data_IF_124023802281
#
_entry.id   IF_124023802281
#
_cell.length_a   1.000
_cell.length_b   1.000
_cell.length_c   1.000
_cell.angle_alpha   90.00
_cell.angle_beta   90.00
_cell.angle_gamma   90.00
#
_symmetry.space_group_name_H-M   'P 1'
#
loop_
_entity.id
_entity.type
_entity.pdbx_description
1 polymer ?
#
# COMPACT_ATOMS: atom_id res chain seq x y z
N UNK A 1 -30.26 38.71 27.11
CA UNK A 1 -29.74 38.20 26.03
C UNK A 1 -29.88 36.67 25.70
N UNK A 2 -30.38 36.39 24.55
CA UNK A 2 -30.43 35.32 24.32
C UNK A 2 -29.27 34.94 23.50
N UNK A 3 -28.09 34.10 23.62
CA UNK A 3 -27.27 33.54 22.47
C UNK A 3 -27.72 32.69 22.09
N UNK A 4 -28.19 32.72 20.30
CA UNK A 4 -28.02 31.53 20.05
C UNK A 4 -27.20 30.95 18.72
N UNK A 5 -26.22 30.11 19.60
CA UNK A 5 -25.36 29.84 18.38
C UNK A 5 -25.76 28.82 17.34
N UNK A 6 -26.29 29.40 16.03
CA UNK A 6 -26.48 28.54 14.73
C UNK A 6 -24.92 28.04 14.24
N UNK A 7 -24.99 26.92 14.80
CA UNK A 7 -24.04 25.66 14.40
C UNK A 7 -24.36 25.51 12.90
N UNK A 8 -23.52 25.57 11.91
CA UNK A 8 -23.34 25.42 10.42
C UNK A 8 -22.80 24.29 10.55
N UNK A 9 -23.87 23.21 10.25
CA UNK A 9 -23.61 21.75 9.93
C UNK A 9 -22.47 21.86 8.78
N UNK A 10 -21.15 22.24 8.37
CA UNK A 10 -20.78 21.99 7.42
C UNK A 10 -20.46 20.05 6.73
N UNK A 11 -21.71 19.73 5.93
CA UNK A 11 -21.60 18.46 5.09
C UNK A 11 -19.76 18.37 4.43
N UNK A 12 -18.94 17.54 4.99
CA UNK A 12 -18.45 17.46 3.88
C UNK A 12 -18.40 16.21 3.09
N UNK A 13 -18.71 16.54 2.30
CA UNK A 13 -19.00 15.61 1.31
C UNK A 13 -17.22 14.96 0.65
N UNK A 14 -17.19 13.87 0.68
CA UNK A 14 -16.17 12.92 0.16
C UNK A 14 -16.34 13.12 -0.58
N UNK A 15 -15.64 13.76 -1.81
CA UNK A 15 -15.03 14.01 -3.08
C UNK A 15 -14.81 12.66 -3.37
N UNK A 16 -14.99 11.73 -4.54
CA UNK A 16 -14.39 10.62 -5.07
C UNK A 16 -12.90 10.81 -5.55
N UNK A 17 -11.86 10.41 -5.04
CA UNK A 17 -10.51 10.64 -5.65
C UNK A 17 -10.67 10.49 -7.53
N UNK A 18 -10.05 11.57 -8.24
CA UNK A 18 -10.19 11.40 -9.68
C UNK A 18 -9.44 10.24 -10.00
N UNK A 19 -10.20 10.00 -11.03
CA UNK A 19 -10.41 8.65 -11.72
C UNK A 19 -9.18 8.52 -12.28
N UNK A 20 -8.18 8.34 -12.20
CA UNK A 20 -6.41 8.03 -13.07
C UNK A 20 -6.74 7.28 -13.96
N UNK A 21 -6.15 7.46 -15.86
CA UNK A 21 -6.32 7.00 -16.65
C UNK A 21 -5.20 6.31 -17.13
N UNK A 22 -4.14 6.71 -16.57
CA UNK A 22 -2.56 5.78 -16.62
C UNK A 22 -1.96 5.88 -15.11
N UNK A 23 -1.05 5.02 -15.03
CA UNK A 23 0.24 5.10 -13.76
C UNK A 23 1.16 5.87 -13.73
N UNK A 24 1.87 6.50 -12.73
CA UNK A 24 2.75 7.39 -12.90
C UNK A 24 3.98 6.56 -13.38
N UNK A 25 4.84 6.88 -13.76
CA UNK A 25 6.20 6.42 -14.96
C UNK A 25 7.18 7.47 -13.38
N UNK A 26 7.55 6.57 -11.79
CA UNK A 26 8.33 6.89 -11.26
C UNK A 26 9.81 6.52 -11.39
N UNK A 27 10.74 6.84 -10.73
CA UNK A 27 11.99 6.69 -10.93
C UNK A 27 12.53 6.34 -9.25
N UNK A 28 12.89 4.71 -9.87
CA UNK A 28 12.84 3.90 -8.44
C UNK A 28 14.13 4.34 -7.52
N UNK A 29 14.19 3.91 -6.53
CA UNK A 29 15.78 3.71 -5.58
C UNK A 29 16.74 3.47 -6.57
N UNK A 30 18.15 4.59 -6.38
CA UNK A 30 19.05 4.54 -6.91
C UNK A 30 19.94 3.15 -6.06
N UNK A 31 20.67 2.27 -6.72
CA UNK A 31 21.06 1.41 -6.17
C UNK A 31 20.76 0.43 -5.37
N UNK A 32 19.36 0.11 -5.86
CA UNK A 32 18.50 -1.10 -4.71
C UNK A 32 19.26 -2.33 -4.98
N UNK A 33 19.20 -2.64 -3.85
CA UNK A 33 18.99 -4.04 -3.24
C UNK A 33 18.18 -4.97 -3.15
N UNK A 34 17.69 -5.62 -4.21
CA UNK A 34 16.71 -6.09 -4.26
C UNK A 34 16.37 -7.45 -3.20
N UNK A 35 17.70 -8.27 -2.51
CA UNK A 35 17.87 -9.06 -2.01
C UNK A 35 17.45 -9.07 -0.48
N UNK A 36 17.92 -7.74 -0.36
CA UNK A 36 17.33 -7.14 1.02
C UNK A 36 16.00 -6.65 1.23
N UNK A 37 15.53 -6.05 0.50
CA UNK A 37 14.11 -5.51 0.11
C UNK A 37 13.24 -7.02 0.20
N UNK A 38 13.06 -7.94 -1.09
CA UNK A 38 12.07 -8.70 -0.99
C UNK A 38 12.31 -9.76 -0.39
N UNK A 39 12.34 -9.80 0.55
CA UNK A 39 13.02 -10.32 1.83
C UNK A 39 12.00 -10.33 3.24
N UNK A 40 11.18 -11.34 3.75
CA UNK A 40 10.36 -10.58 5.15
C UNK A 40 8.94 -10.45 4.85
N UNK A 41 8.77 -9.70 5.84
CA UNK A 41 7.29 -8.90 6.53
C UNK A 41 7.47 -7.67 6.01
N UNK A 42 6.57 -6.67 5.31
CA UNK A 42 6.47 -5.59 5.70
C UNK A 42 5.16 -5.32 6.48
N UNK A 43 4.82 -4.06 7.05
CA UNK A 43 3.19 -4.04 8.21
C UNK A 43 3.06 -2.69 7.14
N UNK A 44 2.29 -2.27 6.50
CA UNK A 44 1.71 -0.79 6.39
C UNK A 44 1.02 0.04 7.19
N UNK A 45 1.87 1.07 7.30
CA UNK A 45 1.75 2.33 8.18
C UNK A 45 1.30 3.32 7.53
N UNK A 46 1.29 3.86 6.21
CA UNK A 46 0.50 4.42 6.21
C UNK A 46 -0.04 4.30 4.40
N UNK A 47 -1.29 4.73 3.97
CA UNK A 47 -1.67 4.73 2.62
C UNK A 47 -2.29 6.27 2.07
N UNK A 48 -2.17 6.81 1.04
CA UNK A 48 -2.42 7.96 0.62
C UNK A 48 -3.98 7.66 0.27
N UNK A 49 -4.62 7.10 -0.50
CA UNK A 49 -6.11 6.56 -0.68
C UNK A 49 -6.80 5.60 -0.48
N UNK A 50 -7.12 5.47 0.61
CA UNK A 50 -7.89 4.33 0.98
C UNK A 50 -9.13 4.89 2.41
N UNK A 51 -10.31 3.67 2.44
CA UNK A 51 -10.75 3.61 3.54
C UNK A 51 -9.66 3.70 4.81
N UNK A 52 -10.49 3.45 5.74
CA UNK A 52 -9.72 3.30 7.17
C UNK A 52 -8.85 2.18 7.15
N UNK A 53 -9.64 0.91 6.93
CA UNK A 53 -9.12 -0.57 7.08
C UNK A 53 -8.05 -0.78 5.66
N UNK A 54 -8.44 -0.05 4.91
CA UNK A 54 -6.78 -0.10 3.54
C UNK A 54 -5.36 -0.03 4.43
N UNK A 55 -5.18 0.66 5.25
CA UNK A 55 -3.87 0.76 5.73
C UNK A 55 -3.91 -0.71 6.56
N UNK A 56 -3.98 -1.31 7.33
CA UNK A 56 -4.24 -2.90 7.89
C UNK A 56 -3.86 -3.72 7.02
N UNK A 57 -2.88 -3.47 6.17
CA UNK A 57 -2.38 -5.03 4.95
C UNK A 57 -0.81 -4.81 5.98
N UNK A 58 -0.61 -6.53 5.69
CA UNK A 58 0.43 -6.94 5.71
C UNK A 58 1.19 -8.08 4.93
N UNK A 59 2.57 -7.54 4.44
CA UNK A 59 2.77 -8.38 3.31
C UNK A 59 3.82 -9.44 3.35
N UNK A 60 3.93 -10.42 2.07
CA UNK A 60 5.17 -11.02 2.84
C UNK A 60 5.51 -10.82 0.92
N UNK A 61 6.88 -10.80 1.41
CA UNK A 61 7.77 -10.57 0.46
C UNK A 61 8.83 -11.82 0.22
N UNK A 62 9.34 -12.38 -0.96
CA UNK A 62 10.27 -13.12 -1.38
C UNK A 62 10.66 -13.30 -2.79
N UNK A 63 11.65 -12.87 -2.73
CA UNK A 63 13.04 -12.79 -4.29
C UNK A 63 13.31 -14.28 -4.13
N UNK A 64 12.83 -15.11 -5.35
CA UNK A 64 13.48 -16.53 -5.85
C UNK A 64 14.62 -16.61 -6.63
N UNK A 65 15.37 -17.61 -6.62
CA UNK A 65 16.37 -17.37 -7.33
C UNK A 65 16.49 -17.63 -8.75
N UNK A 66 15.20 -17.86 -9.46
CA UNK A 66 14.85 -17.54 -11.35
C UNK A 66 14.85 -16.29 -10.99
N UNK A 67 14.99 -14.68 -9.54
CA UNK A 67 14.35 -13.93 -9.82
C UNK A 67 13.26 -13.15 -9.94
N UNK A 68 12.48 -14.18 -9.85
CA UNK A 68 10.87 -13.71 -9.77
C UNK A 68 10.48 -13.09 -8.00
N UNK A 69 9.53 -12.43 -8.22
CA UNK A 69 9.50 -12.17 -6.73
C UNK A 69 7.76 -12.48 -6.42
N UNK A 70 7.55 -13.16 -5.31
CA UNK A 70 6.61 -13.73 -4.78
C UNK A 70 5.78 -12.59 -3.73
N UNK A 71 4.83 -12.49 -4.18
CA UNK A 71 4.03 -11.48 -2.63
C UNK A 71 2.88 -11.90 -2.16
N UNK A 72 2.88 -12.00 -1.24
CA UNK A 72 1.47 -12.02 -0.30
C UNK A 72 1.04 -11.28 0.03
N UNK A 73 -0.15 -10.89 -0.11
CA UNK A 73 -0.73 -9.82 0.86
C UNK A 73 -1.91 -10.13 2.11
N UNK A 74 -2.10 -9.56 2.71
CA UNK A 74 -3.58 -9.77 3.61
C UNK A 74 -3.91 -8.97 4.08
N UNK A 75 -5.59 -8.52 4.40
CA UNK A 75 -6.31 -7.65 4.62
C UNK A 75 -7.09 -7.92 5.00
N UNK A 76 -8.49 -7.28 5.32
CA UNK A 76 -9.81 -7.60 5.65
C UNK A 76 -10.50 -6.34 5.33
N UNK A 77 -11.98 -6.74 4.89
CA UNK A 77 -12.96 -5.64 4.92
C UNK A 77 -13.76 -5.50 6.31
N UNK A 78 -15.10 -4.99 6.42
CA UNK A 78 -15.94 -4.67 7.38
C UNK A 78 -17.13 -4.65 6.78
N UNK A 79 -18.08 -6.05 6.59
CA UNK A 79 -18.70 -6.09 5.79
C UNK A 79 -20.27 -6.44 6.22
N UNK A 80 -20.93 -5.79 6.59
CA UNK A 80 -22.77 -6.18 7.14
C UNK A 80 -22.35 -5.86 9.01
N UNK A 81 -20.92 -5.62 9.16
CA UNK A 81 -20.64 -5.99 10.72
C UNK A 81 -19.99 -7.37 11.22
N UNK A 82 -19.40 -7.84 10.04
CA UNK A 82 -18.45 -8.83 10.04
C UNK A 82 -17.41 -8.72 9.21
N UNK A 83 -16.19 -9.15 9.81
CA UNK A 83 -14.54 -9.18 9.78
C UNK A 83 -14.54 -10.07 8.29
N UNK A 84 -14.30 -9.90 7.18
CA UNK A 84 -14.30 -10.68 6.13
C UNK A 84 -12.40 -10.92 5.36
N UNK A 85 -11.76 -11.28 5.88
CA UNK A 85 -10.55 -11.68 5.86
C UNK A 85 -10.21 -11.81 4.15
N UNK A 86 -8.84 -11.33 3.56
CA UNK A 86 -8.30 -11.64 1.85
C UNK A 86 -7.13 -11.64 1.91
N UNK A 87 -6.70 -12.58 1.05
CA UNK A 87 -5.80 -12.89 0.69
C UNK A 87 -5.62 -12.61 -0.73
N UNK A 88 -4.09 -11.80 -1.36
CA UNK A 88 -4.16 -11.52 -2.75
C UNK A 88 -2.33 -11.96 -2.64
N UNK A 89 -2.31 -13.29 -3.62
CA UNK A 89 -0.92 -13.81 -4.32
C UNK A 89 -0.51 -13.28 -5.28
N UNK A 90 0.64 -12.47 -5.76
CA UNK A 90 1.26 -12.36 -6.94
C UNK A 90 2.14 -13.14 -7.54
N UNK A 91 3.14 -13.00 -8.32
CA UNK A 91 4.00 -13.33 -9.09
C UNK A 91 4.93 -12.15 -9.64
N UNK A 92 5.87 -11.45 -9.28
CA UNK A 92 6.30 -10.56 -10.20
C UNK A 92 7.82 -10.69 -10.89
N UNK A 93 7.67 -10.25 -11.82
CA UNK A 93 8.66 -10.05 -12.44
C UNK A 93 9.65 -8.79 -12.24
N UNK A 94 10.89 -9.00 -11.55
CA UNK A 94 11.81 -7.70 -11.25
C UNK A 94 12.79 -6.85 -12.43
N UNK A 95 12.66 -6.02 -11.92
CA UNK A 95 13.77 -4.89 -12.83
C UNK A 95 14.63 -4.19 -12.00
N UNK A 96 15.55 -4.81 -11.18
CA UNK A 96 16.33 -4.53 -10.16
C UNK A 96 16.81 -3.06 -10.70
N UNK A 97 17.57 -2.96 -11.34
CA UNK A 97 18.19 -1.38 -11.92
C UNK A 97 17.35 -0.42 -11.97
N UNK A 98 16.26 -0.64 -12.33
CA UNK A 98 14.78 0.31 -11.79
C UNK A 98 14.05 0.30 -10.46
N UNK A 99 14.41 -0.70 -9.88
CA UNK A 99 13.93 -1.09 -8.48
C UNK A 99 11.86 -1.02 -8.73
N UNK A 100 11.73 -1.59 -9.91
CA UNK A 100 10.49 -1.97 -10.14
C UNK A 100 9.85 -3.47 -10.29
N UNK A 101 8.94 -3.58 -9.86
CA UNK A 101 8.28 -4.97 -10.26
C UNK A 101 7.15 -4.97 -11.20
N UNK A 102 7.03 -5.78 -12.25
CA UNK A 102 5.32 -6.27 -13.02
C UNK A 102 4.73 -7.55 -12.03
N UNK A 103 3.67 -6.68 -11.12
CA UNK A 103 3.02 -8.37 -10.85
C UNK A 103 1.63 -8.96 -11.38
N UNK A 104 1.87 -9.97 -11.69
CA UNK A 104 0.42 -10.13 -11.70
C UNK A 104 -0.30 -11.02 -10.10
N UNK A 105 -1.68 -10.63 -10.52
CA UNK A 105 -1.96 -11.25 -8.89
C UNK A 105 -3.29 -11.24 -9.00
N UNK A 106 -3.62 -12.13 -8.08
CA UNK A 106 -4.97 -13.36 -7.95
C UNK A 106 -5.32 -12.58 -6.39
N UNK A 107 -6.62 -12.86 -6.06
CA UNK A 107 -7.63 -13.11 -5.00
C UNK A 107 -7.60 -14.45 -4.63
N UNK A 108 -7.43 -15.03 -3.30
CA UNK A 108 -7.07 -16.29 -3.28
C UNK A 108 -8.75 -17.09 -2.98
N UNK A 109 -9.53 -16.59 -2.15
CA UNK A 109 -10.86 -16.33 -2.14
C UNK A 109 -11.94 -16.20 -3.26
N UNK A 110 -11.09 -16.05 -4.72
CA UNK A 110 -11.69 -15.63 -5.94
C UNK A 110 -11.23 -16.84 -6.65
N UNK A 111 -11.70 -17.80 -6.73
CA UNK A 111 -11.30 -19.15 -7.85
C UNK A 111 -10.83 -18.32 -9.28
N UNK A 112 -9.70 -18.17 -9.96
CA UNK A 112 -9.33 -18.35 -11.44
C UNK A 112 -9.66 -16.84 -12.19
N UNK A 113 -11.24 -16.33 -12.24
CA UNK A 113 -11.49 -15.23 -13.26
C UNK A 113 -11.24 -13.84 -12.75
N UNK A 114 -10.26 -13.67 -11.66
CA UNK A 114 -10.05 -12.04 -11.32
C UNK A 114 -8.41 -12.07 -11.19
N UNK A 115 -8.06 -12.52 -11.85
CA UNK A 115 -6.04 -12.03 -12.09
C UNK A 115 -5.87 -10.43 -12.73
N UNK A 116 -5.67 -9.93 -11.88
CA UNK A 116 -5.13 -8.52 -12.28
C UNK A 116 -3.92 -7.88 -12.28
N UNK A 117 -2.98 -6.97 -13.09
CA UNK A 117 -1.70 -6.44 -13.25
C UNK A 117 -1.69 -5.60 -12.08
N UNK A 118 -0.76 -5.40 -11.58
CA UNK A 118 -0.28 -4.44 -10.54
C UNK A 118 1.47 -4.08 -11.21
N UNK A 119 1.94 -2.62 -11.66
CA UNK A 119 2.90 -2.17 -11.42
C UNK A 119 3.26 -1.88 -9.80
N UNK A 120 4.62 -1.74 -9.84
CA UNK A 120 5.66 -1.66 -8.25
C UNK A 120 6.75 -0.95 -8.53
N UNK A 121 7.29 0.13 -7.62
CA UNK A 121 8.37 1.07 -7.92
C UNK A 121 8.89 1.40 -6.21
N UNK A 122 9.63 0.76 -5.93
CA UNK A 122 10.21 1.21 -4.51
C UNK A 122 10.73 2.35 -4.65
N UNK A 123 10.30 3.10 -3.82
CA UNK A 123 10.94 4.95 -4.22
C UNK A 123 11.89 5.13 -3.28
N UNK A 124 11.82 4.35 -1.85
CA UNK A 124 13.20 4.96 -1.08
C UNK A 124 13.50 3.80 0.09
N UNK A 125 13.64 3.39 0.47
CA UNK A 125 13.56 2.42 1.86
C UNK A 125 15.49 2.31 2.25
N UNK A 126 15.56 2.16 3.83
CA UNK A 126 16.76 1.21 4.28
C UNK A 126 16.39 -0.07 4.48
N UNK A 127 15.49 -1.07 3.66
CA UNK A 127 15.51 -2.00 4.06
C UNK A 127 15.22 -2.84 5.16
N UNK A 128 15.53 -2.23 6.25
CA UNK A 128 15.31 -2.66 7.48
C UNK A 128 14.01 -1.99 8.72
N UNK A 129 13.79 -0.96 7.98
CA UNK A 129 12.98 0.04 9.17
C UNK A 129 11.91 0.69 8.13
N UNK A 130 12.08 0.84 6.90
CA UNK A 130 11.10 1.68 6.49
C UNK A 130 11.44 1.42 4.86
N UNK A 131 10.01 1.62 4.22
CA UNK A 131 9.40 1.74 2.83
C UNK A 131 8.91 2.62 2.16
N UNK A 132 8.99 3.30 1.32
CA UNK A 132 7.87 4.14 0.34
C UNK A 132 8.16 3.77 -0.86
N UNK A 133 6.46 3.19 -0.88
CA UNK A 133 6.39 1.97 -2.01
C UNK A 133 5.35 2.42 -3.17
N UNK A 134 5.41 2.77 -4.40
CA UNK A 134 4.26 3.22 -5.42
C UNK A 134 3.88 1.80 -5.67
N UNK A 135 2.59 1.58 -5.98
CA UNK A 135 1.79 0.58 -6.50
C UNK A 135 0.78 1.07 -7.72
N UNK A 136 0.64 1.24 -8.75
CA UNK A 136 -0.74 0.90 -9.59
C UNK A 136 -1.25 -0.11 -10.12
N UNK A 137 -2.20 -1.00 -9.60
CA UNK A 137 -3.09 -1.71 -10.37
C UNK A 137 -3.97 -1.43 -11.41
N UNK A 138 -4.17 -2.67 -12.87
CA UNK A 138 -5.09 -1.89 -13.66
C UNK A 138 -5.88 -3.61 -13.28
N UNK A 139 -7.20 -2.92 -13.51
CA UNK A 139 -8.10 -4.01 -13.53
C UNK A 139 -9.48 -3.95 -14.94
N UNK A 140 -9.13 -4.51 -16.08
CA UNK A 140 -9.68 -4.19 -17.25
C UNK A 140 -9.45 -2.62 -17.06
N UNK A 141 -10.09 -1.84 -17.42
CA UNK A 141 -10.28 -0.46 -17.98
C UNK A 141 -9.77 0.73 -16.45
N UNK A 142 -9.96 0.33 -15.02
CA UNK A 142 -9.89 0.68 -13.84
C UNK A 142 -8.73 1.05 -13.56
N UNK A 143 -7.70 1.80 -13.15
CA UNK A 143 -6.86 1.84 -12.28
C UNK A 143 -6.79 2.85 -10.93
N UNK A 144 -6.10 1.91 -10.24
CA UNK A 144 -6.29 2.46 -8.98
C UNK A 144 -4.59 2.17 -8.31
N UNK A 145 -4.43 3.76 -7.84
CA UNK A 145 -2.90 3.62 -7.04
C UNK A 145 -2.39 4.24 -6.02
N UNK A 146 -1.58 3.98 -5.65
CA UNK A 146 -0.75 4.12 -3.88
C UNK A 146 0.29 4.87 -3.98
N UNK A 147 0.78 5.70 -3.23
CA UNK A 147 1.25 5.64 -2.12
C UNK A 147 1.20 4.93 -1.19
N UNK A 148 2.51 4.17 -0.80
CA UNK A 148 2.50 3.55 0.66
C UNK A 148 3.65 3.48 1.16
N UNK A 149 3.55 3.52 2.86
CA UNK A 149 4.53 3.77 4.02
C UNK A 149 4.96 2.55 4.67
N UNK A 150 5.48 1.52 4.29
CA UNK A 150 5.62 0.30 5.38
C UNK A 150 6.43 0.27 6.45
N UNK A 151 6.88 -0.58 7.31
CA UNK A 151 7.29 -0.55 8.36
C UNK A 151 7.79 -2.51 8.08
N UNK A 152 8.93 -2.54 8.59
CA UNK A 152 9.47 -3.54 9.28
C UNK A 152 8.85 -4.55 10.38
N UNK A 153 8.96 -3.77 11.23
CA UNK A 153 8.16 -3.27 12.93
C UNK A 153 6.99 -3.23 12.98
N UNK A 154 5.45 -4.43 12.81
CA UNK A 154 4.01 -3.84 12.91
C UNK A 154 3.74 -2.23 13.54
N UNK A 155 4.43 -2.76 14.85
CA UNK A 155 3.65 -1.79 16.16
C UNK A 155 4.59 -0.41 15.66
N UNK A 156 5.66 -0.22 14.66
CA UNK A 156 6.28 0.98 14.73
C UNK A 156 5.87 1.95 13.51
N UNK A 157 5.12 2.74 13.71
CA UNK A 157 5.36 4.06 12.64
C UNK A 157 6.64 4.62 12.44
N UNK A 158 7.19 4.52 11.04
CA UNK A 158 8.74 5.15 10.46
C UNK A 158 8.80 6.19 10.78
N UNK A 159 10.45 6.89 11.40
CA UNK A 159 10.33 8.31 11.99
C UNK A 159 10.92 9.07 10.67
N UNK A 160 11.91 8.20 9.73
CA UNK A 160 12.70 8.34 9.20
C UNK A 160 12.49 10.20 8.18
N UNK A 161 13.44 10.86 8.08
CA UNK A 161 13.02 11.88 7.41
C UNK A 161 13.06 11.81 6.27
N UNK A 162 13.48 10.89 5.98
CA UNK A 162 13.55 10.46 3.91
C UNK A 162 12.18 10.23 3.25
N UNK A 163 11.06 9.96 4.12
CA UNK A 163 9.98 9.17 3.96
C UNK A 163 9.08 10.22 3.59
N UNK A 164 9.26 11.36 4.50
CA UNK A 164 8.42 12.51 4.45
C UNK A 164 9.35 13.25 3.03
N UNK A 165 10.09 13.49 2.77
CA UNK A 165 11.09 13.98 1.71
C UNK A 165 10.39 13.68 0.46
N UNK A 166 10.77 12.06 0.54
CA UNK A 166 10.29 11.31 -1.05
C UNK A 166 8.67 11.74 -1.26
N UNK A 167 8.21 11.38 -0.23
CA UNK A 167 6.71 12.14 -0.71
C UNK A 167 6.41 13.24 -1.22
N UNK A 168 6.92 14.02 -0.44
CA UNK A 168 7.02 15.58 -0.70
C UNK A 168 7.51 15.90 -2.69
N UNK A 169 8.46 15.21 -2.72
CA UNK A 169 9.27 15.23 -4.26
C UNK A 169 7.80 14.84 -5.68
N UNK A 170 6.97 14.24 -4.77
CA UNK A 170 6.05 13.85 -5.71
C UNK A 170 4.26 14.82 -5.64
N UNK A 171 4.18 16.19 -4.36
CA UNK A 171 3.35 16.69 -3.73
C UNK A 171 2.89 15.63 -2.86
N UNK A 172 2.93 14.70 -2.20
CA UNK A 172 2.45 14.40 -1.34
C UNK A 172 3.27 14.89 0.27
N UNK A 173 2.11 14.91 1.31
CA UNK A 173 2.46 14.87 2.66
C UNK A 173 2.03 13.88 3.28
N UNK A 174 3.26 13.33 4.20
CA UNK A 174 2.58 11.88 5.07
C UNK A 174 1.22 12.09 6.28
N UNK A 175 1.12 13.26 6.36
CA UNK A 175 0.03 13.49 7.15
C UNK A 175 -1.47 13.49 6.54
N UNK A 176 -1.41 13.92 5.47
CA UNK A 176 -2.32 13.69 4.86
C UNK A 176 -2.84 11.86 4.56
N UNK A 177 -1.56 11.25 4.90
CA UNK A 177 -2.44 9.63 4.45
C UNK A 177 -3.23 8.86 5.72
N UNK A 178 -3.89 8.27 5.04
CA UNK A 178 -4.86 7.36 6.11
C UNK A 178 -3.40 6.43 7.14
N UNK A 179 -3.41 6.70 8.31
CA UNK A 179 -2.14 6.35 9.25
C UNK A 179 -2.76 4.90 10.12
N UNK A 180 -2.25 3.68 9.98
CA UNK A 180 -2.27 2.38 10.65
C UNK A 180 -2.30 2.59 12.25
N UNK A 181 -1.74 3.86 13.08
CA UNK A 181 -2.03 4.43 14.96
C UNK A 181 -3.03 4.43 14.36
N UNK A 182 -3.60 4.83 13.83
CA UNK A 182 -5.74 5.21 14.19
C UNK A 182 -6.46 4.29 14.06
N UNK A 183 -6.72 2.67 13.46
CA UNK A 183 -6.92 2.13 12.90
C UNK A 183 -6.31 0.60 13.81
N UNK A 184 -7.10 -0.14 14.49
CA UNK A 184 -7.35 -1.29 15.52
C UNK A 184 -7.67 -2.13 14.56
N UNK A 185 -6.17 -2.42 13.70
CA UNK A 185 -5.82 -3.54 12.56
C UNK A 185 -5.99 -5.25 13.19
N UNK A 186 -7.08 -5.92 12.55
CA UNK A 186 -6.98 -7.25 13.01
C UNK A 186 -6.17 -8.12 12.36
N UNK A 187 -5.58 -8.84 12.77
CA UNK A 187 -4.63 -9.89 12.33
C UNK A 187 -5.16 -10.69 11.49
N UNK A 188 -4.78 -11.19 9.98
CA UNK A 188 -4.81 -12.42 9.10
C UNK A 188 -4.71 -13.76 10.10
N UNK A 189 -5.58 -14.62 10.08
CA UNK A 189 -5.12 -16.08 10.12
C UNK A 189 -4.32 -16.87 10.05
N UNK A 190 -3.89 -16.53 8.47
CA UNK A 190 -2.77 -17.12 8.13
C UNK A 190 -1.64 -16.48 7.75
N UNK A 191 -1.43 -15.22 8.65
CA UNK A 191 -0.30 -14.13 8.64
C UNK A 191 0.60 -14.70 9.67
N UNK A 192 1.93 -15.75 9.21
CA UNK A 192 2.53 -16.01 10.29
C UNK A 192 3.90 -15.12 10.23
#
# INVERSE_FOLDING_TARGET
IALTFLGILTLTYAESPPRINECLNLEGKQNFDPHKYFKGNWYLTHIHNAAPTGVCRDTKLELLEDGSVLKKTYGYKEDGGETVFHQINCNGTLKSDLAKVKFLCQYVEHSQDKEFGMDGTVLETDYDNFSVYYICAKEKEHFGENFLVASRNKLEVPTDSRIAETLKKHGYFLDKFVSRKNVDCKDHPDFK
#
